data_IF_096964949798
#
_entry.id   IF_096964949798
#
_cell.length_a   1.000
_cell.length_b   1.000
_cell.length_c   1.000
_cell.angle_alpha   90.00
_cell.angle_beta   90.00
_cell.angle_gamma   90.00
#
_symmetry.space_group_name_H-M   'P 1'
#
loop_
_entity.id
_entity.type
_entity.pdbx_description
1 polymer ?
#
# COMPACT_ATOMS: atom_id res chain seq x y z
N UNK A 1 6.61 -18.80 -19.21
CA UNK A 1 5.98 -18.29 -17.90
C UNK A 1 6.62 -16.71 -17.80
N UNK A 2 6.33 -15.89 -17.02
CA UNK A 2 6.85 -14.79 -16.83
C UNK A 2 7.15 -15.18 -15.52
N UNK A 3 8.60 -14.69 -15.44
CA UNK A 3 9.66 -14.93 -14.15
C UNK A 3 10.30 -13.48 -14.09
N UNK A 4 9.66 -12.40 -13.27
CA UNK A 4 10.62 -11.61 -11.91
C UNK A 4 11.34 -12.07 -11.31
N UNK A 5 12.31 -11.06 -11.51
CA UNK A 5 13.85 -11.89 -10.63
C UNK A 5 14.43 -10.27 -9.89
N UNK A 6 14.36 -10.20 -8.47
CA UNK A 6 14.23 -9.45 -7.73
C UNK A 6 15.42 -9.84 -7.19
N UNK A 7 16.94 -9.05 -7.28
CA UNK A 7 17.48 -9.29 -6.57
C UNK A 7 17.12 -8.88 -5.46
N UNK A 8 17.65 -9.47 -4.06
CA UNK A 8 17.34 -9.19 -2.72
C UNK A 8 19.19 -8.36 -2.14
N UNK A 9 19.51 -8.35 -2.99
CA UNK A 9 21.20 -7.00 -2.88
C UNK A 9 21.27 -5.96 -1.43
N UNK A 10 19.87 -5.75 -1.15
CA UNK A 10 19.57 -5.04 0.22
C UNK A 10 19.42 -5.52 1.02
N UNK A 11 19.51 -6.58 1.29
CA UNK A 11 18.70 -7.19 2.65
C UNK A 11 20.20 -7.38 3.28
N UNK A 12 21.32 -7.57 3.05
CA UNK A 12 22.75 -7.43 3.78
C UNK A 12 22.19 -6.03 5.07
N UNK A 13 21.69 -4.94 4.03
CA UNK A 13 21.53 -3.64 4.45
C UNK A 13 20.58 -3.90 5.45
N UNK A 14 19.81 -4.35 5.07
CA UNK A 14 18.65 -4.57 6.06
C UNK A 14 18.97 -5.36 7.77
N UNK A 15 20.01 -6.33 7.31
CA UNK A 15 20.14 -7.58 8.43
C UNK A 15 21.64 -6.83 9.30
N UNK A 16 22.06 -6.04 9.17
CA UNK A 16 22.58 -4.86 9.98
C UNK A 16 22.30 -4.12 10.76
N UNK A 17 20.82 -3.56 10.24
CA UNK A 17 19.50 -2.81 11.32
C UNK A 17 18.96 -3.49 12.17
N UNK A 18 18.46 -5.09 12.16
CA UNK A 18 17.61 -5.86 12.38
C UNK A 18 18.15 -6.78 12.91
N UNK A 19 18.25 -6.89 14.76
CA UNK A 19 18.73 -8.04 15.44
C UNK A 19 18.03 -9.39 14.75
N UNK A 20 16.82 -9.67 14.84
CA UNK A 20 15.55 -10.69 13.75
C UNK A 20 16.14 -11.18 12.64
N UNK A 21 16.62 -10.44 12.08
CA UNK A 21 17.46 -11.06 10.53
C UNK A 21 18.71 -11.55 11.09
N UNK A 22 18.88 -11.61 12.11
CA UNK A 22 20.34 -12.49 12.27
C UNK A 22 19.98 -13.83 12.47
N UNK A 23 18.57 -14.45 12.96
CA UNK A 23 17.98 -15.85 12.78
C UNK A 23 17.88 -16.17 11.33
N UNK A 24 17.61 -15.07 10.48
CA UNK A 24 17.72 -15.55 8.86
C UNK A 24 19.00 -15.52 8.46
N UNK A 25 20.07 -15.02 9.03
CA UNK A 25 21.22 -14.96 8.76
C UNK A 25 21.91 -15.84 8.63
N UNK A 26 21.27 -17.49 8.97
CA UNK A 26 21.68 -18.68 8.65
C UNK A 26 20.71 -19.38 7.31
N UNK A 27 19.54 -18.77 7.08
CA UNK A 27 19.30 -18.75 5.89
C UNK A 27 19.91 -17.84 4.38
N UNK A 28 20.59 -17.08 4.60
CA UNK A 28 21.49 -15.52 3.87
C UNK A 28 22.35 -16.73 3.46
N UNK A 29 23.58 -17.38 4.72
CA UNK A 29 24.65 -17.80 4.49
C UNK A 29 24.54 -19.06 3.60
N UNK A 30 23.41 -19.78 2.95
CA UNK A 30 23.62 -20.55 1.70
C UNK A 30 23.52 -19.51 0.33
N UNK A 31 24.61 -19.58 -0.24
CA UNK A 31 24.64 -18.69 -1.93
C UNK A 31 23.14 -19.06 -2.50
N UNK A 32 22.47 -20.45 -2.37
CA UNK A 32 21.62 -20.72 -3.00
C UNK A 32 20.31 -20.60 -2.56
N UNK A 33 19.19 -20.12 -2.76
CA UNK A 33 17.83 -20.46 -1.88
C UNK A 33 17.02 -21.13 -2.98
N UNK A 34 16.57 -22.42 -1.75
CA UNK A 34 15.16 -23.02 -2.06
C UNK A 34 13.71 -22.95 -2.29
N UNK A 35 12.45 -22.59 -2.89
CA UNK A 35 11.14 -22.14 -2.64
C UNK A 35 10.77 -21.95 -1.24
N UNK A 36 11.03 -22.84 -0.15
CA UNK A 36 10.67 -22.83 0.86
C UNK A 36 11.53 -21.83 1.73
N UNK A 37 12.90 -21.34 1.38
CA UNK A 37 14.07 -20.51 1.95
C UNK A 37 13.27 -19.53 1.18
N UNK A 38 12.61 -18.77 -0.24
CA UNK A 38 12.33 -17.58 -0.40
C UNK A 38 11.10 -17.22 0.31
N UNK A 39 10.63 -17.90 0.73
CA UNK A 39 8.34 -18.08 1.75
C UNK A 39 8.89 -17.46 2.65
N UNK A 40 10.47 -18.30 3.55
CA UNK A 40 10.14 -17.90 4.74
C UNK A 40 11.27 -16.46 4.90
N UNK A 41 11.78 -16.19 3.73
CA UNK A 41 12.41 -14.53 3.94
C UNK A 41 11.09 -13.33 3.65
N UNK A 42 10.55 -13.88 2.67
CA UNK A 42 9.84 -12.89 2.44
C UNK A 42 8.28 -12.67 3.67
N UNK A 43 8.11 -13.61 4.33
CA UNK A 43 7.49 -13.73 5.48
C UNK A 43 8.02 -12.63 6.60
N UNK A 44 9.46 -13.14 6.94
CA UNK A 44 10.33 -12.45 8.00
C UNK A 44 10.09 -11.11 7.65
N UNK A 45 10.38 -10.53 6.27
CA UNK A 45 10.48 -9.08 5.63
C UNK A 45 8.93 -8.69 5.75
N UNK A 46 7.69 -9.51 5.49
CA UNK A 46 6.38 -9.00 5.92
C UNK A 46 6.39 -8.87 7.12
N UNK A 47 6.84 -9.12 8.06
CA UNK A 47 6.50 -9.13 9.56
C UNK A 47 7.41 -7.80 10.26
N UNK A 48 8.85 -7.95 9.54
CA UNK A 48 9.53 -6.59 9.80
C UNK A 48 8.94 -5.58 9.35
N UNK A 49 8.32 -5.19 8.11
CA UNK A 49 7.68 -4.25 7.48
C UNK A 49 6.36 -3.54 8.91
N UNK A 50 5.68 -4.34 9.47
CA UNK A 50 4.97 -4.25 10.28
C UNK A 50 5.96 -3.34 11.37
N UNK A 51 6.64 -3.72 11.85
CA UNK A 51 7.37 -2.56 13.07
C UNK A 51 8.03 -1.21 12.29
N UNK A 52 7.02 -0.53 13.82
CA UNK A 52 7.22 0.85 13.18
C UNK A 52 8.86 1.80 12.59
N UNK A 53 9.51 1.13 13.14
CA UNK A 53 10.96 1.60 13.02
C UNK A 53 11.70 1.09 11.82
N UNK A 54 11.01 0.09 11.06
CA UNK A 54 11.89 -0.58 10.47
C UNK A 54 10.80 -0.24 8.77
N UNK A 55 9.42 -0.11 9.04
CA UNK A 55 8.83 0.18 7.87
C UNK A 55 9.12 1.07 6.27
N UNK A 56 9.76 2.61 7.19
CA UNK A 56 10.38 3.31 5.78
C UNK A 56 11.76 2.71 5.37
N UNK A 57 12.40 2.09 5.84
CA UNK A 57 13.64 1.21 5.15
C UNK A 57 13.30 -0.06 4.91
N UNK A 58 12.02 -0.48 4.73
CA UNK A 58 12.46 -1.84 3.95
C UNK A 58 11.23 -0.76 2.92
N UNK A 59 10.49 -0.35 3.36
CA UNK A 59 9.97 0.40 1.88
C UNK A 59 11.02 1.24 1.12
N UNK A 60 12.26 1.84 1.55
CA UNK A 60 13.09 2.02 0.70
C UNK A 60 13.95 1.50 0.10
N UNK A 61 14.39 -0.11 -0.03
CA UNK A 61 14.72 -1.03 -0.10
C UNK A 61 14.56 -2.14 -1.05
N UNK A 62 13.09 -2.32 -0.58
CA UNK A 62 12.49 -3.42 -1.21
C UNK A 62 11.05 -2.72 -1.75
N UNK A 63 10.96 -1.77 -2.56
CA UNK A 63 9.73 -0.97 -3.21
C UNK A 63 9.06 -1.53 -4.06
N UNK A 64 9.98 -2.93 -4.88
CA UNK A 64 9.30 -3.75 -5.78
C UNK A 64 8.04 -4.54 -5.41
N UNK A 65 8.59 -4.67 -4.25
CA UNK A 65 7.98 -6.54 -3.08
C UNK A 65 6.89 -5.62 -2.10
N UNK A 66 6.70 -3.99 -1.75
CA UNK A 66 6.19 -3.65 -0.65
C UNK A 66 4.62 -4.27 -0.79
N UNK A 67 4.07 -4.02 -2.29
CA UNK A 67 2.70 -4.30 -2.11
C UNK A 67 2.33 -5.95 -1.61
N UNK A 68 3.26 -6.79 -2.37
CA UNK A 68 3.39 -7.99 -1.70
C UNK A 68 3.09 -8.28 -0.73
N UNK A 69 4.46 -7.40 0.36
CA UNK A 69 4.81 -7.70 1.56
C UNK A 69 3.39 -7.13 2.15
N UNK A 70 2.22 -5.83 1.73
CA UNK A 70 1.46 -5.69 2.07
C UNK A 70 0.53 -6.45 2.49
N UNK A 71 -0.07 -7.63 1.17
CA UNK A 71 -0.83 -8.57 0.83
C UNK A 71 -1.04 -9.27 1.46
N UNK A 72 0.75 -9.99 2.07
CA UNK A 72 0.81 -11.19 2.68
C UNK A 72 0.43 -10.78 4.49
N UNK A 73 0.66 -9.51 4.69
CA UNK A 73 0.29 -9.30 6.23
C UNK A 73 -1.49 -9.07 6.29
N UNK A 74 -2.29 -8.69 5.23
CA UNK A 74 -3.43 -8.41 5.10
C UNK A 74 -4.09 -9.94 5.16
N UNK A 75 -3.74 -10.80 4.61
CA UNK A 75 -3.84 -12.55 4.72
C UNK A 75 -3.85 -13.01 5.94
N UNK A 76 -2.63 -12.11 6.66
CA UNK A 76 -2.29 -12.52 8.09
C UNK A 76 -2.91 -12.18 9.30
N UNK A 77 -3.77 -10.52 8.90
CA UNK A 77 -4.30 -10.48 9.66
C UNK A 77 -5.75 -11.03 10.20
N UNK A 78 -6.82 -11.80 8.78
CA UNK A 78 -7.57 -12.65 8.20
C UNK A 78 -7.26 -14.18 8.52
N UNK A 79 -6.33 -14.54 9.22
CA UNK A 79 -6.03 -16.00 9.22
C UNK A 79 -6.39 -16.63 10.57
N UNK A 80 -7.44 -17.55 10.24
CA UNK A 80 -8.55 -18.11 11.44
C UNK A 80 -10.08 -17.44 10.95
N UNK A 81 -10.27 -16.75 10.16
CA UNK A 81 -11.48 -16.71 10.00
C UNK A 81 -11.88 -15.29 10.62
N UNK A 82 -11.34 -14.23 11.88
CA UNK A 82 -11.46 -13.43 12.56
C UNK A 82 -10.38 -12.66 12.54
N UNK A 83 -10.60 -11.34 12.91
CA UNK A 83 -9.22 -10.15 12.60
C UNK A 83 -8.92 -10.31 13.55
N UNK A 84 -7.17 -10.57 13.19
CA UNK A 84 -6.07 -9.91 14.64
C UNK A 84 -6.02 -8.81 14.92
N UNK A 85 -6.65 -8.47 16.09
CA UNK A 85 -5.98 -6.87 16.03
C UNK A 85 -5.15 -6.44 16.35
N UNK A 86 -4.09 -6.89 17.10
CA UNK A 86 -2.66 -6.75 16.87
C UNK A 86 -1.96 -6.52 16.17
N UNK A 87 -2.19 -7.48 14.65
CA UNK A 87 -2.06 -7.37 13.54
C UNK A 87 -2.01 -6.33 12.61
N UNK A 88 -3.88 -6.36 12.99
CA UNK A 88 -4.25 -5.14 12.23
C UNK A 88 -3.78 -3.68 12.60
N UNK A 89 -3.98 -3.46 13.88
CA UNK A 89 -2.93 -2.16 14.41
C UNK A 89 -1.50 -1.89 13.76
N UNK A 90 -1.01 -2.43 13.87
CA UNK A 90 0.04 -2.50 13.15
C UNK A 90 0.26 -2.42 12.00
N UNK A 91 -0.37 -3.09 11.00
CA UNK A 91 -0.25 -3.19 9.73
C UNK A 91 -1.25 -1.81 9.07
N UNK A 92 -1.77 -0.79 9.65
CA UNK A 92 -2.27 0.05 9.82
C UNK A 92 -1.36 0.87 9.77
N UNK A 93 -0.57 1.42 10.82
CA UNK A 93 0.14 2.49 11.11
C UNK A 93 1.45 2.16 10.06
N UNK A 94 2.16 1.01 9.83
CA UNK A 94 3.18 0.42 8.81
C UNK A 94 2.28 1.41 7.35
N UNK A 95 1.16 0.65 7.01
CA UNK A 95 0.27 1.20 6.09
C UNK A 95 0.55 3.09 5.61
N UNK A 96 -0.20 3.46 6.70
CA UNK A 96 -0.23 4.85 7.14
C UNK A 96 0.78 5.64 6.48
N UNK A 97 2.33 5.00 7.02
CA UNK A 97 3.52 5.82 6.58
C UNK A 97 4.02 5.57 5.00
N UNK A 98 3.32 4.73 4.38
CA UNK A 98 3.75 4.06 2.89
C UNK A 98 2.96 4.90 1.85
N UNK A 99 1.59 5.54 2.29
CA UNK A 99 0.55 6.32 1.58
C UNK A 99 0.99 7.30 0.78
N UNK A 100 2.41 8.20 1.79
CA UNK A 100 3.13 8.86 0.49
C UNK A 100 4.36 9.01 0.15
N UNK A 101 4.66 7.54 0.25
CA UNK A 101 5.88 7.00 -0.31
C UNK A 101 5.26 6.27 -1.95
N UNK A 102 4.73 5.31 -1.77
CA UNK A 102 3.87 4.15 -2.67
C UNK A 102 2.61 4.94 -3.05
N UNK A 103 2.16 4.73 -4.61
CA UNK A 103 1.13 4.79 -4.96
C UNK A 103 0.13 3.90 -4.97
N UNK A 104 0.58 2.13 -4.44
CA UNK A 104 0.60 0.94 -4.65
C UNK A 104 -0.58 0.92 -3.19
N UNK A 105 0.34 1.68 -1.72
CA UNK A 105 -0.37 1.30 -0.88
C UNK A 105 -1.30 2.10 -0.83
N UNK A 106 -2.08 3.56 -1.26
CA UNK A 106 -3.18 4.06 -1.71
C UNK A 106 -4.17 3.35 -2.03
N UNK A 107 -3.88 2.18 -3.01
CA UNK A 107 -5.42 1.56 -3.45
C UNK A 107 -5.38 0.16 -2.78
N UNK A 108 -4.26 -0.14 -2.13
CA UNK A 108 -4.47 -1.40 -1.16
C UNK A 108 -5.16 -0.91 0.22
N UNK A 109 -4.83 -0.12 0.78
CA UNK A 109 -5.23 0.69 1.67
C UNK A 109 -7.07 0.99 1.29
N UNK A 110 -7.52 1.72 0.32
CA UNK A 110 -8.98 1.47 -0.05
C UNK A 110 -9.58 0.54 -0.22
N UNK A 111 -8.80 -0.53 -0.61
CA UNK A 111 -9.29 -1.86 -0.35
C UNK A 111 -9.08 -2.49 0.47
N UNK A 112 -8.57 -2.48 1.34
CA UNK A 112 -8.26 -3.59 2.34
C UNK A 112 -9.66 -2.74 3.85
N UNK A 113 -10.20 -1.47 3.86
CA UNK A 113 -10.39 -0.98 4.46
C UNK A 113 -12.09 -1.32 4.17
N UNK A 114 -12.48 -1.54 3.00
CA UNK A 114 -13.88 -1.79 2.23
C UNK A 114 -14.28 -3.59 3.23
N UNK A 115 -13.34 -4.18 4.00
CA UNK A 115 -13.41 -5.35 4.65
C UNK A 115 -13.19 -5.64 5.93
N UNK A 116 -12.40 -4.24 6.42
CA UNK A 116 -11.56 -4.12 7.89
C UNK A 116 -11.77 -3.26 8.81
N UNK A 117 -11.86 -3.46 10.13
CA UNK A 117 -12.36 -2.26 10.94
C UNK A 117 -12.17 -1.39 10.92
N UNK A 118 -12.34 0.17 11.35
CA UNK A 118 -11.00 1.34 11.29
C UNK A 118 -9.63 0.74 12.60
N UNK A 119 -8.90 1.43 12.23
CA UNK A 119 -7.89 1.79 12.77
C UNK A 119 -8.02 1.92 13.74
N UNK A 120 -8.45 2.70 14.75
CA UNK A 120 -8.90 2.43 15.70
C UNK A 120 -10.00 1.93 16.68
N UNK A 121 -10.02 0.54 15.89
CA UNK A 121 -11.70 -0.48 16.69
C UNK A 121 -11.16 -0.91 17.77
N UNK A 122 -10.17 -0.91 18.74
CA UNK A 122 -10.45 -1.20 19.89
C UNK A 122 -10.78 -0.31 20.65
N UNK A 123 -11.41 0.93 20.35
CA UNK A 123 -12.33 1.90 21.20
C UNK A 123 -13.53 1.63 21.38
N UNK A 124 -14.21 0.60 20.69
CA UNK A 124 -15.11 0.02 20.15
C UNK A 124 -15.47 -1.02 21.10
N UNK A 125 -13.95 -1.92 22.01
CA UNK A 125 -14.45 -3.33 23.05
C UNK A 125 -15.30 -2.82 24.09
N UNK A 126 -15.78 -3.39 24.45
CA UNK A 126 -16.53 -3.71 25.86
C UNK A 126 -15.12 -4.65 26.74
N UNK A 127 -15.27 -4.25 28.18
CA UNK A 127 -14.00 -4.69 28.91
C UNK A 127 -14.03 -6.69 28.24
N UNK A 128 -14.90 -6.94 28.30
CA UNK A 128 -14.59 -8.59 27.88
C UNK A 128 -14.09 -9.15 26.62
N UNK A 129 -13.99 -8.07 25.56
CA UNK A 129 -13.63 -8.11 24.12
C UNK A 129 -12.21 -8.03 24.28
N UNK A 130 -11.94 -6.53 24.93
CA UNK A 130 -10.46 -6.04 25.63
C UNK A 130 -9.82 -7.02 25.77
N UNK A 131 -10.12 -8.02 26.71
CA UNK A 131 -9.72 -9.12 27.42
C UNK A 131 -9.01 -10.81 26.96
N UNK A 132 -10.49 -10.60 26.03
CA UNK A 132 -9.87 -11.63 24.71
C UNK A 132 -8.97 -10.84 23.93
N UNK A 133 -8.55 -9.74 23.37
CA UNK A 133 -7.09 -9.64 22.37
C UNK A 133 -6.04 -9.82 23.02
N UNK A 134 -5.54 -10.81 22.57
CA UNK A 134 -3.99 -11.17 23.01
C UNK A 134 -3.05 -9.86 21.79
N UNK A 135 -2.69 -9.14 22.57
CA UNK A 135 -1.71 -8.46 22.27
C UNK A 135 -0.29 -8.62 22.17
N UNK A 136 0.77 -8.87 21.06
CA UNK A 136 2.01 -8.83 21.39
C UNK A 136 2.98 -8.24 22.06
N UNK A 137 4.31 -8.27 22.14
CA UNK A 137 5.00 -7.63 22.73
C UNK A 137 5.46 -6.32 21.99
N UNK A 138 5.72 -5.11 22.95
CA UNK A 138 5.37 -3.62 22.14
C UNK A 138 4.13 -3.66 21.40
N UNK A 139 3.04 -3.61 21.97
CA UNK A 139 1.72 -3.02 21.32
C UNK A 139 1.57 -1.34 21.37
N UNK A 140 0.71 -1.72 20.02
CA UNK A 140 1.07 0.13 18.86
C UNK A 140 0.31 0.88 20.54
N UNK A 141 0.62 2.37 20.30
CA UNK A 141 0.09 3.09 21.70
C UNK A 141 -0.81 3.69 20.83
N UNK A 142 -2.07 4.34 21.55
CA UNK A 142 -2.89 5.12 21.06
C UNK A 142 -2.75 6.60 19.96
N UNK A 143 -1.47 6.77 20.62
CA UNK A 143 -0.71 7.97 19.67
C UNK A 143 -0.39 7.93 18.28
N UNK A 144 0.02 5.98 18.28
CA UNK A 144 0.37 6.09 16.79
C UNK A 144 -0.55 5.40 15.76
N UNK A 145 -1.42 5.13 16.41
CA UNK A 145 -3.45 4.42 15.97
C UNK A 145 -3.83 5.97 15.26
N UNK A 146 -3.46 6.67 16.35
CA UNK A 146 -4.41 8.06 15.91
C UNK A 146 -3.74 9.12 14.66
N UNK A 147 -2.79 8.94 14.98
CA UNK A 147 -1.33 9.30 13.81
C UNK A 147 -1.80 8.56 12.58
N UNK A 148 -2.14 7.35 12.77
CA UNK A 148 -2.14 6.57 10.97
C UNK A 148 -3.68 7.15 10.71
N UNK A 149 -4.67 6.63 11.90
CA UNK A 149 -6.07 7.17 11.22
C UNK A 149 -6.04 9.08 10.71
N UNK A 150 -5.33 10.01 11.03
CA UNK A 150 -4.99 10.96 10.53
C UNK A 150 -4.52 11.38 9.53
N UNK A 151 -3.55 10.69 9.02
CA UNK A 151 -2.57 10.28 7.48
C UNK A 151 -3.67 9.19 6.61
N UNK A 152 -4.57 8.55 7.13
CA UNK A 152 -5.40 8.15 5.88
C UNK A 152 -6.73 9.53 5.53
N UNK A 153 -6.89 9.78 6.63
CA UNK A 153 -8.02 10.96 6.26
C UNK A 153 -7.85 12.13 5.99
N UNK A 154 -6.23 12.58 5.77
CA UNK A 154 -5.82 13.22 4.66
C UNK A 154 -5.22 12.93 3.54
N UNK A 155 -5.13 11.64 3.24
CA UNK A 155 -4.82 10.84 1.72
C UNK A 155 -6.00 10.98 1.13
N UNK A 156 -7.86 10.50 1.66
CA UNK A 156 -9.00 10.64 0.96
C UNK A 156 -9.76 10.45 1.80
N UNK A 157 -9.86 11.93 2.04
CA UNK A 157 -10.80 12.75 3.49
C UNK A 157 -12.64 12.22 3.03
N UNK A 158 -12.55 12.33 1.85
CA UNK A 158 -14.07 11.85 1.75
C UNK A 158 -14.66 10.16 1.89
N UNK A 159 -13.84 9.38 1.47
CA UNK A 159 -13.78 8.21 1.52
C UNK A 159 -13.65 7.32 3.23
N UNK A 160 -12.59 7.89 4.18
CA UNK A 160 -12.72 7.34 5.31
C UNK A 160 -13.43 8.25 6.08
N UNK A 161 -14.29 9.32 5.84
CA UNK A 161 -15.25 9.79 6.83
C UNK A 161 -16.29 9.28 6.74
N UNK A 162 -16.78 8.60 5.71
CA UNK A 162 -17.95 7.98 5.44
C UNK A 162 -17.89 6.68 5.83
N UNK A 163 -16.71 6.30 6.03
CA UNK A 163 -16.30 4.59 5.90
C UNK A 163 -16.43 4.42 7.64
N UNK A 164 -15.73 5.18 8.34
CA UNK A 164 -15.19 5.04 9.81
C UNK A 164 -16.07 5.94 10.75
N UNK A 165 -16.92 4.80 11.77
CA UNK A 165 -17.74 5.67 13.22
C UNK A 165 -16.97 6.48 13.89
N UNK A 166 -17.43 7.79 13.91
CA UNK A 166 -16.06 8.91 15.11
C UNK A 166 -16.86 8.93 15.98
N UNK A 167 -17.71 8.20 16.33
CA UNK A 167 -18.37 8.88 18.11
C UNK A 167 -17.58 8.52 19.22
N UNK A 168 -16.60 7.19 19.15
CA UNK A 168 -15.70 6.69 20.06
C UNK A 168 -14.35 7.79 20.47
N UNK A 169 -14.06 8.14 18.87
CA UNK A 169 -12.88 9.78 19.28
C UNK A 169 -13.61 10.76 20.08
N UNK A 170 -14.62 10.72 20.35
CA UNK A 170 -15.01 12.15 21.22
C UNK A 170 -14.54 12.23 22.63
N UNK A 171 -14.60 10.94 22.92
CA UNK A 171 -14.19 10.78 24.21
C UNK A 171 -12.46 10.84 24.81
N UNK A 172 -11.91 10.99 23.47
CA UNK A 172 -10.19 10.88 22.89
C UNK A 172 -9.87 12.35 23.38
N UNK A 173 -10.66 13.59 23.52
CA UNK A 173 -9.83 14.78 23.84
C UNK A 173 -10.49 15.14 24.98
N UNK A 174 -10.51 14.30 26.02
CA UNK A 174 -10.34 14.81 27.51
C UNK A 174 -8.92 13.78 28.19
N UNK A 175 -8.36 12.67 27.10
CA UNK A 175 -7.17 12.09 27.44
C UNK A 175 -6.14 13.40 27.84
N UNK A 176 -5.35 13.00 28.65
CA UNK A 176 -3.89 13.79 29.17
C UNK A 176 -3.06 13.34 27.82
N UNK A 177 -2.96 12.62 27.38
CA UNK A 177 -1.94 12.61 25.86
C UNK A 177 -1.96 13.59 24.95
N UNK A 178 -0.97 14.89 25.10
CA UNK A 178 -1.25 15.76 24.04
C UNK A 178 -1.40 15.44 22.73
N UNK A 179 -0.54 13.98 22.54
CA UNK A 179 -0.58 13.63 20.47
C UNK A 179 -1.95 12.82 20.61
N UNK A 180 -2.62 12.35 21.10
CA UNK A 180 -4.17 11.59 21.41
C UNK A 180 -4.47 12.86 21.09
N UNK A 181 -4.58 13.87 21.78
CA UNK A 181 -5.60 15.25 21.80
C UNK A 181 -5.76 15.54 20.36
N UNK A 182 -4.15 16.06 20.15
CA UNK A 182 -3.69 16.94 18.97
C UNK A 182 -4.41 16.05 17.31
N UNK A 183 -4.12 14.47 17.63
CA UNK A 183 -4.66 13.99 16.41
C UNK A 183 -5.96 13.78 16.40
N UNK A 184 -6.56 13.56 17.59
CA UNK A 184 -7.80 13.89 17.64
C UNK A 184 -8.56 14.68 17.19
N UNK A 185 -8.23 15.71 17.34
CA UNK A 185 -8.25 16.83 17.55
C UNK A 185 -8.80 17.56 15.93
N UNK A 186 -7.91 16.67 15.31
CA UNK A 186 -7.52 16.96 13.88
C UNK A 186 -8.25 16.23 13.19
N UNK A 187 -8.58 14.85 13.36
CA UNK A 187 -9.64 14.34 12.56
C UNK A 187 -10.93 14.67 12.43
N UNK A 188 -11.37 14.82 13.73
CA UNK A 188 -12.37 15.58 14.25
C UNK A 188 -12.98 16.91 12.90
N UNK A 189 -12.10 17.98 13.02
CA UNK A 189 -12.13 18.97 12.36
C UNK A 189 -12.51 18.58 10.68
N UNK A 190 -11.65 17.67 9.94
CA UNK A 190 -11.67 17.33 9.19
C UNK A 190 -12.83 16.66 8.50
N UNK A 191 -13.40 15.75 9.43
CA UNK A 191 -14.51 15.05 9.60
C UNK A 191 -15.71 16.01 9.76
N UNK A 192 -15.95 17.37 10.35
CA UNK A 192 -17.09 18.01 10.89
C UNK A 192 -16.94 19.12 9.56
N UNK A 193 -15.78 19.38 8.69
CA UNK A 193 -15.52 20.13 7.66
C UNK A 193 -15.41 21.71 8.07
N UNK A 194 -14.48 21.61 9.42
CA UNK A 194 -14.69 22.77 10.01
C UNK A 194 -13.51 23.87 9.23
N UNK A 195 -14.23 25.20 8.77
CA UNK A 195 -13.03 26.23 8.69
C UNK A 195 -12.01 26.83 9.06
N UNK A 196 -10.35 26.96 8.62
CA UNK A 196 -9.37 27.17 9.26
C UNK A 196 -9.79 28.21 10.55
N UNK A 197 -10.45 28.68 10.61
CA UNK A 197 -11.12 29.94 12.02
C UNK A 197 -11.55 28.86 12.63
N UNK A 198 -12.89 28.30 12.46
CA UNK A 198 -13.31 27.45 13.54
C UNK A 198 -12.51 26.16 13.92
N UNK A 199 -11.48 25.57 13.04
CA UNK A 199 -10.46 24.53 13.98
C UNK A 199 -9.57 25.39 14.30
N UNK A 200 -9.19 26.59 14.05
CA UNK A 200 -7.91 27.70 15.15
C UNK A 200 -8.77 27.16 16.34
N UNK A 201 -10.06 27.94 16.21
CA UNK A 201 -10.76 28.38 17.88
C UNK A 201 -11.07 26.77 18.36
N UNK A 202 -11.45 25.64 17.93
CA UNK A 202 -11.22 24.02 18.53
C UNK A 202 -10.17 23.47 19.32
N UNK A 203 -9.22 24.37 18.10
CA UNK A 203 -7.66 23.77 19.02
C UNK A 203 -6.99 24.31 19.73
N UNK A 204 -7.87 25.33 20.02
CA UNK A 204 -7.57 26.24 21.00
C UNK A 204 -7.95 26.02 22.22
N UNK A 205 -9.51 25.83 22.09
CA UNK A 205 -10.31 24.82 23.46
C UNK A 205 -9.96 23.67 23.64
N UNK A 206 -9.42 22.91 23.08
CA UNK A 206 -8.68 21.29 23.39
C UNK A 206 -7.18 21.35 23.94
N UNK A 207 -6.17 22.41 23.71
CA UNK A 207 -4.97 22.51 23.58
C UNK A 207 -4.91 24.01 23.81
N UNK A 208 -3.12 23.75 24.73
CA UNK A 208 -2.65 25.03 24.90
C UNK A 208 -2.11 25.94 23.91
N UNK A 209 -1.69 26.74 24.45
CA UNK A 209 -0.95 27.65 23.63
C UNK A 209 0.29 26.64 22.85
N UNK A 210 0.73 26.24 24.05
CA UNK A 210 2.27 26.14 23.85
C UNK A 210 2.19 24.26 23.34
N UNK A 211 1.08 23.59 23.62
CA UNK A 211 1.02 22.05 22.83
C UNK A 211 0.62 22.69 21.65
N UNK A 212 0.33 23.32 21.18
CA UNK A 212 -0.34 23.26 20.05
C UNK A 212 1.30 24.30 18.86
N UNK A 213 1.82 24.78 19.72
CA UNK A 213 2.99 25.03 19.14
C UNK A 213 3.85 23.61 19.03
N UNK A 214 4.16 23.23 20.04
CA UNK A 214 4.95 22.07 20.16
C UNK A 214 4.92 20.64 18.87
N UNK A 215 3.31 21.09 18.65
CA UNK A 215 2.80 19.82 17.70
C UNK A 215 2.96 19.92 16.57
N UNK A 216 2.76 21.58 16.20
CA UNK A 216 3.26 22.17 14.99
C UNK A 216 4.93 21.55 14.68
N UNK A 217 5.85 22.07 15.63
CA UNK A 217 7.07 22.05 15.08
C UNK A 217 7.43 20.59 14.93
N UNK A 218 7.18 19.26 15.89
CA UNK A 218 6.73 18.09 15.55
C UNK A 218 6.36 17.46 14.49
N UNK A 219 5.37 18.07 13.82
CA UNK A 219 4.80 17.78 12.23
C UNK A 219 5.37 17.89 11.42
N UNK A 220 6.12 19.15 11.51
CA UNK A 220 7.31 19.86 10.63
C UNK A 220 8.17 18.60 10.36
N UNK A 221 8.30 18.39 11.76
CA UNK A 221 9.97 17.22 11.31
C UNK A 221 9.68 15.86 11.05
N UNK A 222 8.58 15.52 11.47
CA UNK A 222 7.80 14.34 10.79
C UNK A 222 7.50 14.88 9.25
N UNK A 223 7.22 15.61 9.13
CA UNK A 223 6.97 15.97 7.13
C UNK A 223 8.19 15.66 6.78
N UNK A 224 9.15 16.32 7.37
CA UNK A 224 10.80 16.78 6.52
C UNK A 224 11.09 15.39 6.94
N UNK A 225 11.51 14.65 7.56
CA UNK A 225 11.69 12.98 7.69
C UNK A 225 11.49 12.30 6.13
N UNK A 226 10.16 12.21 6.50
CA UNK A 226 8.63 11.64 5.42
C UNK A 226 9.45 11.43 4.03
N UNK A 227 9.39 13.23 3.52
CA UNK A 227 10.07 13.65 2.44
C UNK A 227 11.01 13.60 2.05
N UNK A 228 12.04 13.13 2.96
CA UNK A 228 13.48 12.66 2.47
C UNK A 228 13.17 11.08 2.04
N UNK A 229 13.09 10.56 3.18
CA UNK A 229 12.51 9.02 2.94
C UNK A 229 12.06 8.77 1.47
N UNK A 230 11.01 9.79 0.92
CA UNK A 230 10.44 9.50 -0.30
C UNK A 230 11.62 9.99 -1.49
N UNK A 231 12.33 10.87 -0.97
CA UNK A 231 13.77 11.45 -1.85
C UNK A 231 14.46 9.47 -2.20
N UNK A 232 15.17 9.52 -0.73
CA UNK A 232 15.84 8.35 -1.15
C UNK A 232 15.41 6.82 -1.81
N UNK A 233 13.89 6.69 -1.45
CA UNK A 233 13.07 5.55 -2.24
C UNK A 233 13.26 5.79 -3.59
N UNK A 234 12.82 6.71 -4.78
CA UNK A 234 13.29 7.51 -5.67
C UNK A 234 14.40 7.43 -6.04
N UNK A 235 15.73 7.50 -5.26
CA UNK A 235 16.90 7.63 -5.75
C UNK A 235 17.79 6.29 -5.96
N UNK A 236 16.89 4.98 -4.70
CA UNK A 236 17.06 4.01 -4.91
C UNK A 236 16.82 3.04 -5.92
N UNK A 237 17.21 3.07 -7.05
CA UNK A 237 16.82 2.18 -8.57
C UNK A 237 17.08 0.45 -8.30
N UNK A 238 16.56 0.20 -7.08
CA UNK A 238 16.52 -0.98 -7.15
C UNK A 238 16.49 -1.88 -8.58
N UNK A 239 17.61 -2.70 -8.83
CA UNK A 239 17.56 -3.84 -10.05
C UNK A 239 16.79 -4.34 -10.21
N UNK A 240 14.98 -3.98 -10.72
CA UNK A 240 14.72 -5.26 -11.35
C UNK A 240 14.96 -5.83 -12.75
N UNK A 241 15.67 -7.15 -12.79
CA UNK A 241 15.11 -7.99 -14.19
C UNK A 241 14.64 -8.90 -14.27
N UNK A 242 13.94 -8.86 -15.73
CA UNK A 242 13.09 -9.43 -15.45
C UNK A 242 13.35 -10.41 -17.21
N UNK A 243 13.23 -12.14 -16.97
CA UNK A 243 13.33 -12.96 -18.17
C UNK A 243 12.89 -13.76 -18.14
N UNK A 244 12.62 -14.30 -19.69
CA UNK A 244 11.38 -15.12 -20.22
C UNK A 244 12.14 -16.34 -20.16
N UNK A 245 13.15 -16.99 -18.97
CA UNK A 245 13.21 -18.32 -18.30
C UNK A 245 12.19 -19.34 -17.65
N UNK A 246 12.33 -20.61 -17.76
CA UNK A 246 11.55 -21.06 -16.62
C UNK A 246 12.31 -21.01 -15.44
N UNK A 247 10.95 -21.12 -14.27
CA UNK A 247 11.53 -20.47 -12.83
C UNK A 247 12.51 -21.53 -12.50
N UNK A 248 13.52 -20.89 -12.43
CA UNK A 248 14.51 -21.86 -11.25
C UNK A 248 13.95 -22.14 -10.08
N UNK A 249 14.30 -23.71 -9.91
CA UNK A 249 13.81 -24.40 -8.16
C UNK A 249 14.64 -23.57 -7.15
N UNK A 250 15.94 -23.29 -7.81
CA UNK A 250 17.13 -22.92 -7.05
C UNK A 250 18.13 -21.19 -7.32
N UNK A 251 17.82 -20.25 -6.33
CA UNK A 251 18.04 -19.05 -6.79
C UNK A 251 18.93 -18.55 -6.07
N UNK A 252 19.58 -17.32 -6.73
CA UNK A 252 21.35 -16.26 -6.11
C UNK A 252 20.85 -15.58 -5.22
N UNK A 253 19.94 -15.37 -4.04
CA UNK A 253 19.50 -14.45 -3.50
C UNK A 253 18.59 -13.62 -4.34
N UNK A 254 17.57 -14.09 -5.56
CA UNK A 254 16.59 -13.43 -6.07
C UNK A 254 15.06 -14.52 -5.77
N UNK A 255 13.98 -13.09 -5.78
CA UNK A 255 12.79 -13.57 -5.67
C UNK A 255 12.11 -14.24 -7.02
N UNK A 256 11.63 -14.89 -7.25
CA UNK A 256 10.74 -14.88 -8.70
C UNK A 256 9.13 -15.13 -8.39
N UNK A 257 8.79 -14.92 -9.73
CA UNK A 257 6.84 -14.48 -9.83
C UNK A 257 6.61 -15.85 -8.79
N UNK A 258 6.75 -16.71 -9.16
CA UNK A 258 5.81 -18.06 -8.08
C UNK A 258 5.73 -17.78 -6.62
N UNK A 259 7.29 -17.16 -6.00
CA UNK A 259 7.14 -16.54 -4.60
C UNK A 259 6.17 -15.43 -4.40
N UNK A 260 5.04 -14.53 -5.06
CA UNK A 260 4.59 -13.80 -5.38
C UNK A 260 3.13 -14.22 -4.35
N UNK A 261 2.57 -13.54 -3.49
CA UNK A 261 0.96 -13.46 -3.25
C UNK A 261 -0.04 -13.89 -4.18
N UNK A 262 -0.67 -14.74 -3.41
CA UNK A 262 -2.00 -14.68 -4.42
C UNK A 262 -2.48 -13.52 -5.19
N UNK A 263 -2.72 -12.37 -4.48
CA UNK A 263 -3.19 -10.84 -4.87
C UNK A 263 -2.38 -10.54 -5.64
N UNK A 264 -1.33 -10.50 -6.01
CA UNK A 264 -0.48 -9.70 -6.68
C UNK A 264 -0.18 -10.38 -8.55
N UNK A 265 0.69 -9.92 -8.74
CA UNK A 265 0.80 -10.31 -10.46
C UNK A 265 2.13 -9.34 -10.56
N UNK A 266 3.24 -10.31 -11.11
CA UNK A 266 4.24 -9.45 -12.15
C UNK A 266 4.18 -9.35 -13.30
N UNK A 267 4.06 -8.05 -13.90
CA UNK A 267 4.06 -8.24 -15.54
C UNK A 267 5.18 -7.36 -15.85
N UNK A 268 5.78 -8.17 -16.81
CA UNK A 268 7.31 -7.86 -17.29
C UNK A 268 8.13 -6.86 -16.40
N UNK A 269 8.02 -7.20 -14.83
CA UNK A 269 9.17 -6.98 -13.48
C UNK A 269 8.47 -5.88 -12.93
N UNK A 270 7.17 -5.33 -13.07
CA UNK A 270 6.35 -4.36 -12.59
C UNK A 270 5.42 -5.48 -11.39
N UNK A 271 5.22 -5.21 -10.42
CA UNK A 271 4.04 -5.97 -8.96
C UNK A 271 2.75 -5.21 -9.14
N UNK A 272 1.68 -5.97 -9.43
CA UNK A 272 0.20 -5.38 -9.79
C UNK A 272 -0.66 -5.70 -8.73
N UNK A 273 -1.47 -5.46 -8.28
CA UNK A 273 -2.72 -6.11 -7.58
C UNK A 273 -3.45 -6.74 -9.09
N UNK A 274 -3.95 -8.17 -8.58
CA UNK A 274 -4.40 -8.92 -9.07
C UNK A 274 -6.17 -9.24 -8.54
N UNK A 275 -6.99 -9.51 -9.46
CA UNK A 275 -8.21 -9.19 -9.13
C UNK A 275 -9.25 -10.18 -9.69
N UNK A 276 -8.62 -10.94 -10.88
CA UNK A 276 -9.25 -12.40 -11.41
C UNK A 276 -8.47 -12.76 -13.08
N UNK A 277 -8.41 -13.74 -13.18
CA UNK A 277 -8.49 -14.39 -14.34
C UNK A 277 -7.48 -14.48 -15.61
N UNK A 278 -6.28 -15.59 -15.42
CA UNK A 278 -5.74 -15.29 -17.23
C UNK A 278 -6.52 -14.83 -18.50
N UNK A 279 -5.90 -14.36 -19.81
CA UNK A 279 -5.73 -14.47 -21.05
C UNK A 279 -4.46 -14.87 -21.55
N UNK A 280 -4.24 -15.92 -21.93
CA UNK A 280 -3.05 -15.64 -22.82
C UNK A 280 -2.61 -15.07 -23.97
N UNK A 281 -1.69 -14.24 -24.02
CA UNK A 281 -0.90 -13.50 -25.14
C UNK A 281 0.37 -13.35 -25.01
N UNK A 282 0.69 -13.80 -26.42
CA UNK A 282 2.13 -13.88 -26.37
C UNK A 282 3.15 -13.07 -26.41
N UNK A 283 4.05 -13.14 -25.59
CA UNK A 283 4.97 -12.54 -25.10
C UNK A 283 6.46 -12.38 -25.93
N UNK A 284 6.55 -11.48 -26.98
CA UNK A 284 8.04 -11.43 -27.87
C UNK A 284 8.46 -9.91 -26.86
N UNK A 285 9.68 -9.43 -27.22
CA UNK A 285 10.85 -8.72 -26.57
C UNK A 285 9.73 -7.27 -27.18
N UNK A 286 9.48 -6.79 -28.19
CA UNK A 286 8.37 -5.58 -28.25
C UNK A 286 7.74 -5.63 -27.56
N UNK A 287 6.49 -6.64 -27.07
CA UNK A 287 5.60 -6.51 -26.51
C UNK A 287 5.78 -6.69 -24.84
N UNK A 288 6.76 -7.18 -24.31
CA UNK A 288 6.96 -6.79 -23.10
C UNK A 288 7.97 -5.58 -22.70
N UNK A 289 8.42 -4.92 -23.88
CA UNK A 289 8.73 -3.57 -23.35
C UNK A 289 7.78 -2.83 -23.16
N UNK A 290 6.72 -2.96 -24.07
CA UNK A 290 5.31 -2.33 -24.07
C UNK A 290 4.66 -2.34 -23.03
N UNK A 291 4.51 -3.61 -22.54
CA UNK A 291 3.98 -3.90 -21.44
C UNK A 291 4.45 -3.21 -20.03
N UNK A 292 5.75 -3.54 -19.84
CA UNK A 292 6.42 -3.05 -18.79
C UNK A 292 6.44 -1.10 -18.76
N UNK A 293 5.93 -1.16 -20.06
CA UNK A 293 5.66 0.71 -19.84
C UNK A 293 4.33 0.87 -19.39
N UNK A 294 3.11 0.28 -20.01
CA UNK A 294 1.87 0.24 -19.61
C UNK A 294 1.89 -0.33 -18.23
N UNK A 295 2.46 -1.12 -17.41
CA UNK A 295 2.42 -1.37 -15.87
C UNK A 295 2.78 -0.43 -15.65
N UNK A 296 3.91 0.34 -15.71
CA UNK A 296 4.35 1.68 -14.87
C UNK A 296 3.76 2.09 -14.89
N UNK A 297 2.86 2.90 -16.22
CA UNK A 297 1.41 3.81 -16.07
C UNK A 297 0.42 3.46 -15.66
N UNK A 298 -0.10 1.81 -15.15
CA UNK A 298 -1.59 1.51 -14.51
C UNK A 298 -0.51 1.67 -12.96
N UNK A 299 0.70 1.04 -12.20
CA UNK A 299 1.00 1.42 -11.29
C UNK A 299 1.10 2.96 -10.72
N UNK A 300 1.40 4.07 -11.73
CA UNK A 300 1.08 5.59 -11.54
C UNK A 300 -0.55 5.77 -10.96
N UNK A 301 -1.55 4.97 -10.99
CA UNK A 301 -2.68 5.37 -10.99
C UNK A 301 -3.26 6.69 -11.69
N UNK A 302 -2.80 6.97 -12.91
CA UNK A 302 -3.06 8.45 -13.55
C UNK A 302 -3.45 7.89 -14.42
N UNK A 303 -4.18 9.18 -15.34
CA UNK A 303 -4.72 8.75 -16.84
C UNK A 303 -4.07 8.49 -17.93
N UNK A 304 -3.84 7.82 -18.87
CA UNK A 304 -2.72 7.52 -19.53
C UNK A 304 -3.06 7.03 -20.83
N UNK A 305 -2.43 7.87 -21.92
CA UNK A 305 -2.41 7.91 -23.57
C UNK A 305 -1.29 7.14 -24.37
N UNK A 306 -1.99 6.46 -25.00
CA UNK A 306 -1.42 5.38 -25.83
C UNK A 306 -0.99 5.70 -27.40
N UNK A 307 -0.07 5.97 -27.79
CA UNK A 307 0.24 6.48 -29.00
C UNK A 307 1.01 5.29 -29.87
N UNK A 308 0.92 5.01 -31.29
CA UNK A 308 1.67 4.19 -32.18
C UNK A 308 0.61 4.44 -33.19
N UNK A 309 1.72 3.58 -34.25
CA UNK A 309 1.25 3.19 -35.33
C UNK A 309 0.02 2.39 -35.76
N UNK A 310 -0.81 2.26 -36.80
CA UNK A 310 -1.99 1.56 -36.91
C UNK A 310 -1.53 0.07 -36.70
N UNK A 311 -2.44 -0.89 -36.42
CA UNK A 311 -2.39 -2.22 -36.26
C UNK A 311 -1.31 -2.93 -35.14
N UNK A 312 -0.72 -1.72 -34.55
CA UNK A 312 0.42 -2.47 -33.53
C UNK A 312 0.28 -2.83 -32.34
N UNK A 313 -1.34 -3.57 -32.08
CA UNK A 313 -2.03 -4.15 -31.40
C UNK A 313 -2.07 -3.43 -30.10
N UNK A 314 -2.60 -2.12 -29.83
CA UNK A 314 -2.57 -0.94 -28.66
C UNK A 314 -3.71 -1.50 -27.57
N UNK A 315 -4.95 -1.59 -28.49
CA UNK A 315 -6.38 -2.54 -27.64
C UNK A 315 -6.09 -3.89 -27.46
N UNK A 316 -5.04 -4.69 -27.86
CA UNK A 316 -4.88 -5.78 -27.74
C UNK A 316 -4.51 -6.10 -25.82
N UNK A 317 -2.81 -4.87 -26.11
CA UNK A 317 -2.18 -4.52 -24.69
C UNK A 317 -3.16 -4.35 -23.72
N UNK A 318 -3.75 -3.08 -24.28
CA UNK A 318 -4.66 -2.80 -22.89
C UNK A 318 -5.89 -3.71 -22.38
N UNK A 319 -6.18 -4.61 -23.55
CA UNK A 319 -7.00 -5.81 -23.21
C UNK A 319 -6.62 -6.90 -22.04
N UNK A 320 -5.01 -7.06 -22.37
CA UNK A 320 -4.28 -8.15 -21.73
C UNK A 320 -3.84 -7.52 -20.34
N UNK A 321 -3.46 -6.50 -20.31
CA UNK A 321 -3.32 -5.23 -18.84
C UNK A 321 -4.37 -5.82 -17.84
N UNK A 322 -5.47 -5.49 -18.70
CA UNK A 322 -7.18 -5.18 -17.77
C UNK A 322 -7.15 -7.21 -17.67
N UNK A 323 -7.11 -7.51 -18.91
CA UNK A 323 -7.25 -9.06 -17.99
C UNK A 323 -6.38 -8.94 -16.56
N UNK A 324 -4.99 -9.00 -17.15
CA UNK A 324 -4.15 -9.70 -15.88
C UNK A 324 -4.52 -9.11 -14.25
N UNK A 325 -4.66 -7.73 -14.30
CA UNK A 325 -4.87 -7.07 -13.41
C UNK A 325 -6.87 -7.50 -12.61
N UNK A 326 -7.25 -8.00 -13.68
CA UNK A 326 -8.64 -8.85 -12.88
C UNK A 326 -9.54 -7.96 -13.47
N UNK A 327 -9.86 -6.72 -14.19
CA UNK A 327 -10.88 -6.32 -15.05
C UNK A 327 -11.31 -6.78 -16.07
N UNK A 328 -11.35 -8.06 -15.81
CA UNK A 328 -11.68 -9.09 -17.61
C UNK A 328 -13.69 -8.80 -17.69
N UNK A 329 -13.98 -8.17 -16.97
CA UNK A 329 -15.38 -8.38 -16.44
C UNK A 329 -16.06 -6.66 -17.88
N UNK A 330 -16.91 -7.01 -18.84
CA UNK A 330 -17.31 -6.01 -19.56
C UNK A 330 -17.84 -4.64 -18.90
N UNK A 331 -18.08 -5.22 -17.63
CA UNK A 331 -18.88 -4.26 -16.38
C UNK A 331 -17.85 -3.12 -15.89
N UNK A 332 -16.48 -3.83 -16.00
CA UNK A 332 -15.03 -2.74 -15.08
C UNK A 332 -14.48 -2.38 -16.68
N UNK A 333 -14.40 -2.60 -17.32
CA UNK A 333 -13.59 -1.72 -18.51
C UNK A 333 -14.83 -1.48 -19.81
N UNK A 334 -14.84 -0.04 -19.75
CA UNK A 334 -15.84 0.78 -20.44
C UNK A 334 -15.23 1.43 -21.92
N UNK A 335 -15.15 0.84 -22.52
CA UNK A 335 -14.39 1.26 -24.09
C UNK A 335 -15.35 2.03 -24.60
N UNK A 336 -15.16 3.10 -25.03
CA UNK A 336 -15.91 4.48 -25.81
C UNK A 336 -14.95 4.51 -26.76
N UNK A 337 -15.93 3.83 -27.97
CA UNK A 337 -15.30 4.44 -29.37
C UNK A 337 -15.82 5.84 -30.14
N UNK A 338 -14.71 7.10 -29.94
CA UNK A 338 -14.97 8.46 -29.69
C UNK A 338 -14.79 8.69 -31.58
N UNK A 339 -15.98 8.61 -32.52
CA UNK A 339 -16.68 9.25 -33.42
C UNK A 339 -16.97 10.71 -33.96
N UNK A 340 -17.58 11.21 -35.01
CA UNK A 340 -18.11 12.10 -35.62
C UNK A 340 -19.32 12.12 -34.68
N UNK A 341 -20.06 11.07 -34.34
CA UNK A 341 -21.64 11.13 -34.21
C UNK A 341 -21.49 10.49 -32.03
N UNK A 342 -20.45 11.10 -31.90
CA UNK A 342 -20.52 9.97 -30.49
C UNK A 342 -21.29 11.14 -29.55
N UNK A 343 -22.60 10.61 -28.45
CA UNK A 343 -23.66 11.37 -27.90
C UNK A 343 -22.97 12.01 -26.40
N UNK A 344 -22.69 13.02 -26.98
CA UNK A 344 -23.08 13.99 -25.60
C UNK A 344 -23.02 13.65 -24.23
N UNK A 345 -23.50 12.52 -23.81
CA UNK A 345 -24.24 12.14 -22.67
C UNK A 345 -23.36 10.87 -21.90
N UNK A 346 -22.32 10.16 -22.81
CA UNK A 346 -21.35 9.85 -22.15
C UNK A 346 -20.39 10.52 -21.48
N UNK A 347 -20.52 11.89 -20.97
CA UNK A 347 -19.28 12.48 -20.44
C UNK A 347 -19.22 12.04 -18.88
N UNK A 348 -20.79 11.42 -18.21
CA UNK A 348 -20.96 11.59 -16.81
C UNK A 348 -20.60 10.67 -16.07
N UNK A 349 -18.96 9.77 -16.82
CA UNK A 349 -18.63 8.76 -16.37
C UNK A 349 -17.19 9.07 -14.82
N UNK A 350 -17.66 9.68 -13.93
CA UNK A 350 -16.95 10.05 -12.73
C UNK A 350 -17.02 9.18 -11.36
N UNK A 351 -16.88 8.40 -11.03
CA UNK A 351 -16.96 7.89 -9.83
C UNK A 351 -16.49 6.88 -9.67
N UNK A 352 -15.80 5.92 -10.09
CA UNK A 352 -15.44 4.34 -10.00
C UNK A 352 -13.68 4.37 -10.67
N UNK A 353 -12.77 3.87 -9.39
CA UNK A 353 -11.19 3.80 -10.07
C UNK A 353 -11.21 3.13 -11.34
N UNK A 354 -11.77 3.65 -12.35
CA UNK A 354 -11.71 3.54 -13.68
C UNK A 354 -10.17 4.03 -14.65
N UNK A 355 -9.33 2.74 -14.90
CA UNK A 355 -8.19 3.00 -15.98
C UNK A 355 -8.49 3.36 -16.93
N UNK A 356 -8.83 5.38 -17.43
CA UNK A 356 -8.68 5.77 -18.42
C UNK A 356 -7.63 5.71 -19.52
N UNK A 357 -7.63 4.72 -20.24
CA UNK A 357 -6.50 4.46 -21.45
C UNK A 357 -7.47 5.10 -22.92
N UNK A 358 -6.63 5.97 -23.13
CA UNK A 358 -7.00 6.84 -24.31
C UNK A 358 -6.47 6.30 -24.98
N UNK A 359 -6.48 5.61 -26.22
CA UNK A 359 -6.22 5.06 -27.60
C UNK A 359 -5.86 5.97 -28.95
N UNK A 360 -5.03 6.30 -29.35
CA UNK A 360 -4.72 6.95 -30.77
C UNK A 360 -4.05 6.46 -31.82
#
# INVERSE_FOLDING_TARGET
>A
MENLVLSLSSLGTIARHVDKIKRVAHVMSPQIWSQQDRQCILDCLAQLLLEKDYTLLIARHLRPLTLDLLERNAERVKAGGSINHDLHERLCVALSKLLSISPDAQTFGARYFDNAPPVFQRLFFTSEESSAVQYGPRRMKLRDLMGATLRFLQSDCAKFRMLWDWSPCMSLLLTSDVMVRWYTAHCLALVSHMTDNQKTIFLRKVLTSDEILHMKMKGLEETQQLEFEKALVLANQGYVTWCQEKANKFTRGQVVSEDLSQNVVAVCGVVLPRIINQKDLVLVDSTCRNLRRLALAVASQKPVLLEGPIGCGKTALVEFMAAVTGHAKTTEILKVQLGDQTDSKVRDIKGKNMLFLMVL
#
